data_IF_690003434611
#
_entry.id   IF_690003434611
#
_cell.length_a   1.000
_cell.length_b   1.000
_cell.length_c   1.000
_cell.angle_alpha   90.00
_cell.angle_beta   90.00
_cell.angle_gamma   90.00
#
_symmetry.space_group_name_H-M   'P 1'
#
loop_
_entity.id
_entity.type
_entity.pdbx_description
1 polymer ?
#
# COMPACT_ATOMS: atom_id res chain seq x y z
N UNK A 1 0.97 -14.06 7.38
CA UNK A 1 1.31 -12.23 7.12
C UNK A 1 1.48 -11.32 8.19
N UNK A 2 2.29 -10.54 8.30
CA UNK A 2 2.63 -9.69 9.43
C UNK A 2 1.52 -8.19 9.68
N UNK A 3 1.32 -8.09 10.46
CA UNK A 3 0.95 -6.21 10.19
C UNK A 3 2.08 -5.41 10.77
N UNK A 4 2.17 -4.48 10.00
CA UNK A 4 3.11 -2.88 10.42
C UNK A 4 1.88 -1.91 10.75
N UNK A 5 2.03 -1.54 11.50
CA UNK A 5 0.77 -0.49 12.13
C UNK A 5 1.39 0.93 12.75
N UNK A 6 0.80 1.91 12.06
CA UNK A 6 1.09 2.99 12.90
C UNK A 6 0.11 3.46 12.94
N UNK A 7 0.19 3.90 14.64
CA UNK A 7 -1.44 5.00 15.15
C UNK A 7 -0.73 5.91 15.62
N UNK A 8 -1.21 7.07 14.82
CA UNK A 8 -0.81 8.20 14.66
C UNK A 8 -2.12 9.46 14.97
N UNK A 9 -1.36 10.52 16.15
CA UNK A 9 -2.23 11.74 16.19
C UNK A 9 -2.80 11.77 17.76
N UNK A 10 -2.25 10.85 18.95
CA UNK A 10 -1.90 10.85 19.88
C UNK A 10 -0.61 11.63 21.13
N UNK A 11 -1.58 12.18 21.90
CA UNK A 11 -0.26 12.95 22.82
C UNK A 11 0.01 12.02 23.43
N UNK A 12 1.31 12.56 23.84
CA UNK A 12 2.46 11.66 24.78
C UNK A 12 2.23 10.66 25.92
N UNK A 13 1.06 11.07 26.66
CA UNK A 13 0.51 10.16 27.96
C UNK A 13 -0.45 9.20 27.00
N UNK A 14 -1.45 9.14 25.85
CA UNK A 14 -1.96 8.56 24.91
C UNK A 14 -1.02 7.38 24.58
N UNK A 15 -0.18 7.68 24.20
CA UNK A 15 0.83 7.38 23.26
C UNK A 15 1.83 6.11 24.64
N UNK A 16 2.16 6.65 25.67
CA UNK A 16 2.47 5.73 26.70
C UNK A 16 1.44 4.48 27.38
N UNK A 17 0.48 4.89 27.11
CA UNK A 17 -0.30 4.34 27.35
C UNK A 17 -0.24 3.19 26.77
N UNK A 18 -0.95 3.65 24.74
CA UNK A 18 -0.82 2.29 24.19
C UNK A 18 0.69 1.71 24.22
N UNK A 19 1.82 1.95 24.36
CA UNK A 19 2.87 1.45 24.73
C UNK A 19 3.01 0.84 25.49
N UNK A 20 2.57 0.66 27.02
CA UNK A 20 2.15 -0.34 27.99
C UNK A 20 1.81 -1.58 27.57
N UNK A 21 0.75 -1.31 26.55
CA UNK A 21 0.22 -2.79 26.32
C UNK A 21 0.81 -3.74 25.54
N UNK A 22 0.25 -4.68 25.68
CA UNK A 22 1.40 -6.12 24.88
C UNK A 22 1.09 -5.70 23.35
N UNK A 23 1.91 -5.86 22.43
CA UNK A 23 2.17 -5.49 21.32
C UNK A 23 0.99 -7.01 20.15
N UNK A 24 1.13 -7.67 21.01
CA UNK A 24 0.14 -9.05 20.10
C UNK A 24 -1.09 -8.37 20.22
N UNK A 25 -1.64 -7.17 21.25
CA UNK A 25 -3.30 -6.99 20.61
C UNK A 25 -3.74 -6.27 19.68
N UNK A 26 -2.37 -5.31 19.25
CA UNK A 26 -1.96 -4.62 17.56
C UNK A 26 -2.07 -5.54 16.20
N UNK A 27 -0.63 -6.03 16.42
CA UNK A 27 -0.36 -6.71 15.77
C UNK A 27 -0.19 -8.12 15.32
N UNK A 28 -0.67 -8.78 16.09
CA UNK A 28 -0.59 -10.38 16.50
C UNK A 28 0.80 -10.65 16.81
N UNK A 29 1.60 -10.05 16.81
CA UNK A 29 3.15 -10.18 17.15
C UNK A 29 3.51 -9.76 18.52
N UNK A 30 4.68 -10.28 19.00
CA UNK A 30 5.50 -10.24 19.57
C UNK A 30 6.24 -9.23 20.02
N UNK A 31 6.26 -9.07 18.69
CA UNK A 31 7.48 -7.70 18.51
C UNK A 31 6.83 -6.58 18.43
N UNK A 32 7.34 -5.50 19.32
CA UNK A 32 7.02 -4.44 19.32
C UNK A 32 7.41 -3.57 18.44
N UNK A 33 8.46 -3.65 17.73
CA UNK A 33 8.85 -3.13 16.34
C UNK A 33 8.04 -2.80 15.03
N UNK A 34 6.98 -3.72 15.22
CA UNK A 34 5.80 -3.83 14.30
C UNK A 34 4.86 -2.58 14.57
N UNK A 35 4.81 -1.83 15.43
CA UNK A 35 4.06 -0.85 15.98
C UNK A 35 4.36 0.37 15.75
N UNK A 36 4.33 1.36 15.13
CA UNK A 36 4.89 2.81 15.09
C UNK A 36 3.56 4.06 15.73
N UNK A 37 4.26 3.91 17.65
CA UNK A 37 3.63 5.17 17.81
C UNK A 37 4.53 6.42 17.84
N UNK A 38 4.22 7.49 17.20
CA UNK A 38 4.79 8.66 17.29
C UNK A 38 3.93 9.77 18.34
N UNK A 39 4.43 10.11 19.41
CA UNK A 39 3.69 11.10 20.13
C UNK A 39 3.64 12.24 19.51
N UNK A 40 2.69 13.47 19.59
CA UNK A 40 2.09 14.57 19.33
C UNK A 40 1.95 15.18 20.09
N UNK A 41 1.89 16.61 19.81
CA UNK A 41 1.33 17.72 20.37
C UNK A 41 0.18 18.77 19.81
N UNK A 42 -0.20 18.75 20.28
CA UNK A 42 -1.82 19.96 19.65
C UNK A 42 -2.54 19.41 19.31
N UNK A 43 -3.14 19.42 18.06
CA UNK A 43 -4.67 18.98 17.30
C UNK A 43 -4.42 19.17 15.52
N UNK A 44 -2.91 19.69 15.33
CA UNK A 44 -2.39 19.13 14.00
C UNK A 44 -1.42 18.83 13.97
N UNK A 45 -0.98 17.57 12.77
CA UNK A 45 -0.24 16.57 12.48
C UNK A 45 1.20 17.77 12.35
N UNK A 46 2.41 17.61 12.86
CA UNK A 46 3.40 18.42 12.43
C UNK A 46 3.81 18.40 11.33
N UNK A 47 4.62 18.90 10.03
CA UNK A 47 4.85 18.97 8.80
C UNK A 47 5.62 17.63 8.30
N UNK A 48 6.86 17.36 9.17
CA UNK A 48 7.57 15.96 9.24
C UNK A 48 6.79 14.79 9.89
N UNK A 49 5.92 14.89 10.69
CA UNK A 49 5.22 13.73 11.14
C UNK A 49 5.20 12.56 10.16
N UNK A 50 3.82 12.47 8.97
CA UNK A 50 3.89 11.63 8.04
C UNK A 50 5.06 10.92 7.57
N UNK A 51 6.48 11.53 7.22
CA UNK A 51 7.85 11.32 6.83
C UNK A 51 8.69 10.04 8.09
N UNK A 52 8.57 10.78 9.39
CA UNK A 52 9.09 9.80 10.19
C UNK A 52 8.49 8.74 10.82
N UNK A 53 6.75 8.45 10.38
CA UNK A 53 6.17 7.38 10.42
C UNK A 53 6.27 6.33 9.11
N UNK A 54 6.58 7.26 8.29
CA UNK A 54 7.20 6.45 7.11
C UNK A 54 8.45 5.76 7.00
N UNK A 55 9.50 6.88 7.07
CA UNK A 55 11.25 6.17 8.18
C UNK A 55 11.13 5.35 8.63
N UNK A 56 10.03 4.82 10.21
CA UNK A 56 10.01 4.16 10.66
C UNK A 56 9.08 2.35 10.30
N UNK A 57 8.30 2.73 9.21
CA UNK A 57 7.87 1.80 9.22
C UNK A 57 8.61 0.85 7.93
N UNK A 58 9.53 1.45 7.29
CA UNK A 58 10.23 0.98 6.05
C UNK A 58 11.87 0.54 6.94
N UNK A 59 12.12 1.54 7.94
CA UNK A 59 13.42 1.19 8.48
C UNK A 59 12.86 -0.70 9.10
N UNK A 60 11.50 -0.86 9.64
CA UNK A 60 11.00 -1.82 10.18
C UNK A 60 11.06 -3.39 8.81
N UNK A 61 10.34 -2.45 7.80
CA UNK A 61 10.19 -3.48 6.85
C UNK A 61 11.18 -4.12 6.27
N UNK A 62 12.52 -3.03 6.21
CA UNK A 62 14.36 -3.40 5.56
C UNK A 62 14.43 -4.79 6.44
N UNK A 63 14.21 -4.81 7.76
CA UNK A 63 14.64 -6.27 8.54
C UNK A 63 13.93 -7.19 8.53
N UNK A 64 12.84 -7.30 7.81
CA UNK A 64 12.50 -8.57 7.76
C UNK A 64 12.62 -9.12 5.83
N UNK A 65 12.61 -10.58 5.99
CA UNK A 65 12.56 -11.39 4.86
C UNK A 65 11.74 -10.87 3.67
N UNK A 66 12.12 -10.81 2.72
CA UNK A 66 11.79 -10.62 1.48
C UNK A 66 10.58 -11.09 1.65
N UNK A 67 10.18 -12.48 1.54
CA UNK A 67 9.53 -13.26 1.29
C UNK A 67 8.41 -13.39 2.30
N UNK A 68 8.39 -12.55 3.47
CA UNK A 68 7.54 -12.48 4.37
C UNK A 68 6.14 -11.63 3.85
N UNK A 69 5.13 -12.04 4.00
CA UNK A 69 3.68 -11.22 3.69
C UNK A 69 3.72 -10.48 4.51
N UNK A 70 3.53 -9.17 3.91
CA UNK A 70 3.57 -7.85 5.24
C UNK A 70 2.21 -7.08 5.01
N UNK A 71 1.47 -6.46 5.93
CA UNK A 71 0.58 -5.39 5.50
C UNK A 71 0.84 -4.22 6.15
N UNK A 72 0.10 -3.36 5.71
CA UNK A 72 0.51 -1.90 6.01
C UNK A 72 -1.17 -1.03 6.48
N UNK A 73 -0.90 -1.04 7.96
CA UNK A 73 -2.15 -0.50 8.39
C UNK A 73 -1.64 0.99 9.01
N UNK A 74 -3.05 2.08 8.92
CA UNK A 74 -2.39 3.21 9.63
C UNK A 74 -4.21 3.78 10.09
N UNK A 75 -3.96 3.68 11.18
CA UNK A 75 -5.19 4.28 12.64
C UNK A 75 -4.52 5.66 12.88
N UNK A 76 -5.64 6.59 12.57
CA UNK A 76 -5.28 8.00 13.01
C UNK A 76 -6.56 8.82 13.41
N UNK A 77 -5.69 9.59 13.95
CA UNK A 77 -6.70 10.49 14.63
C UNK A 77 -7.18 11.85 13.50
N UNK A 78 -8.58 11.85 13.20
CA UNK A 78 -9.12 12.74 12.40
C UNK A 78 -8.90 14.39 12.98
N UNK A 79 -8.29 14.77 12.44
CA UNK A 79 -8.65 16.66 13.12
C UNK A 79 -9.81 17.50 12.34
N UNK A 80 -9.94 16.97 11.32
CA UNK A 80 -10.52 17.61 10.06
C UNK A 80 -10.11 18.80 9.46
N UNK A 81 -8.74 18.54 9.30
CA UNK A 81 -8.08 19.66 8.91
C UNK A 81 -7.19 19.20 7.34
N UNK A 82 -6.17 20.15 6.65
CA UNK A 82 -5.07 19.89 5.91
C UNK A 82 -4.10 18.73 6.36
N UNK A 83 -3.63 19.29 7.20
CA UNK A 83 -2.49 18.04 7.98
C UNK A 83 -3.02 16.80 8.14
N UNK A 84 -4.24 16.53 8.13
CA UNK A 84 -4.85 15.19 8.62
C UNK A 84 -4.97 14.60 7.09
N UNK A 85 -5.33 15.53 6.14
CA UNK A 85 -5.40 15.00 4.52
C UNK A 85 -4.14 15.00 4.09
N UNK A 86 -2.93 15.48 4.76
CA UNK A 86 -1.89 15.58 4.09
C UNK A 86 -1.09 13.88 4.90
N UNK A 87 -1.24 13.70 6.15
CA UNK A 87 -0.67 12.09 6.29
C UNK A 87 -1.35 10.90 5.86
N UNK A 88 -3.22 11.42 5.52
CA UNK A 88 -3.74 10.22 4.63
C UNK A 88 -3.03 9.96 3.35
N UNK A 89 -2.49 10.82 2.44
CA UNK A 89 -2.24 11.13 1.42
C UNK A 89 -1.10 10.66 1.28
N UNK A 90 0.32 10.86 2.34
CA UNK A 90 1.91 9.94 1.91
C UNK A 90 1.44 8.43 2.45
N UNK A 91 0.32 8.01 2.39
CA UNK A 91 0.29 6.58 2.89
C UNK A 91 -0.45 6.08 1.80
N UNK A 92 -0.86 7.36 0.87
CA UNK A 92 -1.65 6.27 -0.50
C UNK A 92 -0.20 5.69 -1.08
N UNK A 93 -0.60 4.34 -1.99
CA UNK A 93 -1.87 3.73 -1.64
C UNK A 93 -1.02 2.40 -1.63
N UNK A 94 -0.13 2.44 -0.70
CA UNK A 94 -0.06 1.34 0.05
C UNK A 94 -0.32 0.85 1.23
N UNK A 95 -1.03 1.65 2.07
CA UNK A 95 -1.69 1.14 3.44
C UNK A 95 -3.18 1.26 3.04
N UNK A 96 -3.60 0.71 4.25
CA UNK A 96 -5.40 0.86 5.10
C UNK A 96 -5.37 1.75 5.88
N UNK A 97 -6.08 2.72 5.72
CA UNK A 97 -5.99 4.26 6.48
C UNK A 97 -7.80 4.24 6.95
N UNK A 98 -7.77 4.50 8.72
CA UNK A 98 -9.05 4.47 9.15
C UNK A 98 -8.77 5.25 10.63
N UNK A 99 -9.78 6.43 10.39
CA UNK A 99 -9.65 7.55 11.54
C UNK A 99 -10.00 6.39 12.71
N UNK A 100 -9.71 7.16 14.23
CA UNK A 100 -9.93 6.69 15.48
C UNK A 100 -10.51 7.77 15.98
N UNK A 101 -11.28 8.29 16.94
CA UNK A 101 -11.73 8.76 17.55
C UNK A 101 -10.58 10.25 18.03
N UNK A 102 -10.57 10.98 18.06
CA UNK A 102 -9.55 12.16 18.82
C UNK A 102 -9.61 12.21 20.80
N UNK A 103 -8.39 11.78 21.31
CA UNK A 103 -8.64 11.84 22.29
C UNK A 103 -7.40 12.69 22.78
N UNK A 104 -7.39 13.30 24.04
CA UNK A 104 -7.13 14.42 24.73
C UNK A 104 -6.89 14.26 26.29
N UNK A 105 -5.80 13.68 26.77
CA UNK A 105 -5.97 13.43 28.52
C UNK A 105 -5.89 14.30 29.16
N UNK A 106 -5.47 15.26 29.19
CA UNK A 106 -5.64 16.43 29.27
C UNK A 106 -7.45 17.57 29.91
N UNK A 107 -7.92 17.12 28.48
CA UNK A 107 -8.84 17.59 28.85
C UNK A 107 -10.11 16.97 29.70
N UNK A 108 -10.20 15.79 30.14
CA UNK A 108 -10.39 14.54 30.79
C UNK A 108 -10.69 15.08 32.55
N UNK A 109 -12.02 15.34 33.31
CA UNK A 109 -11.50 15.32 34.67
C UNK A 109 -10.74 14.28 35.50
N UNK A 110 -9.79 14.91 36.25
CA UNK A 110 -8.92 13.29 36.65
C UNK A 110 -9.46 12.30 37.05
N UNK A 111 -10.59 11.83 37.47
CA UNK A 111 -11.34 11.00 38.33
C UNK A 111 -11.81 9.88 37.05
N UNK A 112 -12.17 10.82 35.79
CA UNK A 112 -12.78 10.18 34.37
C UNK A 112 -11.50 9.74 33.79
N UNK A 113 -10.08 10.20 33.59
CA UNK A 113 -8.96 10.25 32.88
C UNK A 113 -8.63 8.31 32.81
N UNK A 114 -8.98 7.75 33.99
CA UNK A 114 -8.37 6.26 33.55
C UNK A 114 -9.43 5.74 32.53
N UNK A 115 -10.43 5.71 33.23
CA UNK A 115 -12.19 5.46 32.29
C UNK A 115 -11.59 5.58 30.42
N UNK A 116 -11.75 7.04 29.96
CA UNK A 116 -11.59 7.49 28.85
C UNK A 116 -10.11 6.89 28.35
N UNK A 117 -9.46 6.34 28.99
CA UNK A 117 -7.85 5.76 28.42
C UNK A 117 -8.37 4.70 27.88
N UNK A 118 -9.43 3.88 28.88
CA UNK A 118 -9.60 2.45 28.00
C UNK A 118 -10.91 2.61 27.31
N UNK A 119 -11.28 3.74 26.84
CA UNK A 119 -12.23 4.19 25.63
C UNK A 119 -11.32 4.05 24.47
N UNK A 120 -10.48 4.62 24.75
CA UNK A 120 -9.46 4.82 23.83
C UNK A 120 -8.46 3.78 23.50
N UNK A 121 -8.36 3.05 24.38
CA UNK A 121 -7.96 2.13 23.72
C UNK A 121 -8.46 0.89 23.09
N UNK A 122 -10.16 1.28 23.61
CA UNK A 122 -10.94 -0.06 22.63
C UNK A 122 -11.19 0.40 21.55
N UNK A 123 -11.34 1.54 21.15
CA UNK A 123 -11.26 2.12 19.93
C UNK A 123 -10.09 1.91 18.97
N UNK A 124 -9.39 2.13 19.54
CA UNK A 124 -7.71 2.02 18.65
C UNK A 124 -7.67 0.10 18.51
N UNK A 125 -7.77 -0.55 19.09
CA UNK A 125 -8.29 -1.61 19.23
C UNK A 125 -8.89 -2.35 18.07
N UNK A 126 -10.27 -1.85 18.49
CA UNK A 126 -11.59 -2.34 17.17
C UNK A 126 -11.19 -2.07 16.14
N UNK A 127 -10.63 -0.86 15.56
CA UNK A 127 -9.69 -0.19 14.26
C UNK A 127 -9.25 -0.79 13.93
N UNK A 128 -8.04 -1.01 14.45
CA UNK A 128 -6.75 -1.56 14.12
C UNK A 128 -7.13 -3.42 13.83
N UNK A 129 -8.15 -4.11 14.59
CA UNK A 129 -8.79 -5.40 13.88
C UNK A 129 -9.70 -5.17 12.69
N UNK A 130 -10.33 -4.44 12.36
CA UNK A 130 -10.92 -3.80 11.50
C UNK A 130 -9.88 -3.77 10.04
N UNK A 131 -9.34 -3.03 10.38
CA UNK A 131 -8.11 -3.11 9.40
C UNK A 131 -7.50 -4.35 8.64
N UNK A 132 -6.99 -4.86 9.89
CA UNK A 132 -6.40 -6.35 9.27
C UNK A 132 -7.55 -7.31 8.99
N UNK A 133 -8.24 -7.21 9.41
CA UNK A 133 -9.72 -8.28 8.71
C UNK A 133 -9.96 -7.73 7.11
N UNK A 134 -9.57 -6.61 6.68
CA UNK A 134 -9.48 -5.84 5.39
C UNK A 134 -9.06 -6.32 4.75
N UNK A 135 -7.48 -6.31 5.53
CA UNK A 135 -5.93 -6.25 4.44
C UNK A 135 -5.64 -7.60 3.90
N UNK A 136 -6.52 -8.92 4.59
CA UNK A 136 -6.65 -10.30 4.30
C UNK A 136 -7.64 -10.04 3.25
N UNK A 137 -8.65 -9.13 3.06
CA UNK A 137 -9.55 -9.54 2.07
C UNK A 137 -8.74 -8.93 0.47
N UNK A 138 -8.04 -7.85 0.77
CA UNK A 138 -7.09 -7.23 0.27
C UNK A 138 -5.99 -8.36 -0.34
N UNK A 139 -5.32 -8.98 0.36
CA UNK A 139 -4.09 -9.84 -0.27
C UNK A 139 -5.02 -11.19 -0.84
N UNK A 140 -6.63 -11.88 -0.18
CA UNK A 140 -7.07 -12.77 -1.32
C UNK A 140 -7.26 -12.10 -2.44
N UNK A 141 -7.55 -11.07 -2.80
CA UNK A 141 -8.26 -10.34 -4.33
C UNK A 141 -7.01 -10.44 -4.82
N UNK A 142 -6.15 -10.24 -4.53
CA UNK A 142 -4.37 -10.04 -5.42
C UNK A 142 -4.09 -11.47 -5.24
N UNK A 143 -4.79 -12.85 -4.55
CA UNK A 143 -4.36 -14.11 -5.35
C UNK A 143 -5.09 -14.47 -6.34
N UNK A 144 -4.63 -15.12 -7.04
CA UNK A 144 -4.85 -16.23 -8.92
C UNK A 144 -4.31 -15.56 -9.79
N UNK A 145 -5.23 -15.33 -10.92
CA UNK A 145 -5.02 -14.29 -11.94
C UNK A 145 -3.96 -13.59 -12.38
N UNK A 146 -2.92 -13.87 -12.53
CA UNK A 146 -2.17 -12.28 -13.49
C UNK A 146 -2.02 -12.11 -15.18
N UNK A 147 -2.23 -11.23 -15.46
CA UNK A 147 -2.18 -9.71 -14.68
C UNK A 147 -2.85 -9.63 -13.99
N UNK A 148 -2.97 -9.12 -12.59
CA UNK A 148 -4.27 -8.36 -11.84
C UNK A 148 -4.63 -6.71 -11.75
N UNK A 149 -5.47 -6.42 -12.29
CA UNK A 149 -5.80 -5.57 -12.48
C UNK A 149 -5.75 -4.10 -11.20
N UNK A 150 -5.19 -4.83 -10.10
CA UNK A 150 -5.59 -3.86 -8.80
C UNK A 150 -3.93 -3.34 -8.87
N UNK A 151 -3.54 -4.47 -9.71
CA UNK A 151 -1.77 -4.04 -8.76
C UNK A 151 -1.19 -4.08 -10.65
N UNK A 152 -2.24 -2.92 -11.27
CA UNK A 152 -1.34 -2.41 -12.48
C UNK A 152 -0.66 -1.07 -11.90
N UNK A 153 0.61 -0.38 -12.44
CA UNK A 153 1.22 0.57 -11.87
C UNK A 153 0.82 1.87 -12.33
N UNK A 154 0.47 2.58 -11.25
CA UNK A 154 -0.03 3.87 -11.34
C UNK A 154 -0.05 4.32 -12.14
N UNK A 155 0.96 4.93 -12.13
CA UNK A 155 2.14 6.13 -13.06
C UNK A 155 2.39 5.66 -14.42
N UNK A 156 2.56 4.26 -14.36
CA UNK A 156 3.16 3.63 -15.97
C UNK A 156 1.74 3.14 -16.89
N UNK A 157 0.98 2.75 -16.22
CA UNK A 157 -0.35 2.22 -16.76
C UNK A 157 -0.99 3.30 -17.11
N UNK A 158 -1.56 3.73 -18.54
CA UNK A 158 -2.09 4.92 -18.70
C UNK A 158 -3.33 4.52 -18.88
N UNK A 159 -4.45 5.05 -18.12
CA UNK A 159 -5.80 5.05 -17.92
C UNK A 159 -6.59 5.65 -17.13
N UNK A 160 -7.84 5.95 -17.62
CA UNK A 160 -8.62 6.64 -17.17
C UNK A 160 -9.89 5.82 -15.99
N UNK A 161 -9.67 4.77 -15.63
CA UNK A 161 -10.47 3.60 -14.96
C UNK A 161 -9.39 3.11 -13.64
N UNK A 162 -8.06 3.37 -13.90
CA UNK A 162 -7.54 2.08 -12.79
C UNK A 162 -7.25 3.14 -11.58
N UNK A 163 -6.40 4.35 -11.83
CA UNK A 163 -6.20 5.30 -10.72
C UNK A 163 -7.86 5.31 -9.82
N UNK A 164 -8.44 5.98 -10.67
CA UNK A 164 -10.23 6.19 -9.63
C UNK A 164 -10.17 4.96 -9.08
N UNK A 165 -10.02 4.40 -9.60
CA UNK A 165 -11.08 2.87 -8.91
C UNK A 165 -9.93 2.53 -7.56
N UNK A 166 -8.55 2.75 -7.84
CA UNK A 166 -7.84 2.35 -6.52
C UNK A 166 -8.09 3.47 -5.52
N UNK A 167 -8.08 4.38 -5.83
CA UNK A 167 -8.51 5.82 -5.01
C UNK A 167 -9.59 5.30 -3.91
N UNK A 168 -10.71 5.57 -4.90
CA UNK A 168 -11.79 4.42 -4.43
C UNK A 168 -12.05 3.76 -3.44
N UNK A 169 -10.69 2.54 -3.44
CA UNK A 169 -10.97 1.63 -2.70
C UNK A 169 -10.29 2.12 -1.35
N UNK A 170 -9.20 2.74 -2.03
CA UNK A 170 -8.24 3.52 -0.53
C UNK A 170 -9.02 3.81 0.09
N UNK A 171 -9.98 5.07 -0.12
CA UNK A 171 -10.64 5.88 0.53
C UNK A 171 -12.45 5.50 1.51
N UNK A 172 -12.60 3.48 1.03
CA UNK A 172 -13.73 3.32 1.01
C UNK A 172 -13.35 1.67 1.53
N UNK A 173 -12.73 1.43 1.29
CA UNK A 173 -12.50 -0.03 2.00
C UNK A 173 -12.33 -0.15 3.17
N UNK A 174 -12.19 0.73 4.51
CA UNK A 174 -11.97 0.71 5.74
C UNK A 174 -13.59 0.81 6.10
N UNK A 175 -14.39 1.51 5.74
CA UNK A 175 -15.54 1.33 5.91
C UNK A 175 -16.72 0.98 5.59
N UNK A 176 -16.72 0.18 3.97
CA UNK A 176 -17.51 -0.40 3.28
C UNK A 176 -18.30 -1.68 3.98
N UNK A 177 -19.23 -1.89 3.57
CA UNK A 177 -19.94 -3.25 4.70
C UNK A 177 -19.74 -4.16 3.69
N UNK A 178 -19.57 -4.04 2.32
CA UNK A 178 -19.26 -5.52 1.24
C UNK A 178 -17.74 -4.80 0.84
N UNK A 179 -16.88 -4.91 1.46
CA UNK A 179 -15.39 -4.54 1.59
C UNK A 179 -15.15 -5.60 -0.13
N UNK A 180 -15.35 -6.96 -0.13
CA UNK A 180 -15.22 -8.07 -0.75
C UNK A 180 -15.47 -8.10 -2.17
N UNK A 181 -17.13 -7.45 -2.00
CA UNK A 181 -17.53 -7.22 -2.98
C UNK A 181 -17.20 -5.99 -4.15
N UNK A 182 -16.92 -4.93 -3.50
CA UNK A 182 -15.90 -3.65 -3.84
C UNK A 182 -14.94 -3.92 -4.11
N UNK A 183 -13.99 -4.97 -4.31
CA UNK A 183 -12.57 -4.96 -4.73
C UNK A 183 -12.56 -6.05 -6.27
N UNK A 184 -14.09 -7.34 -5.92
CA UNK A 184 -14.26 -7.47 -7.22
C UNK A 184 -15.01 -7.15 -8.10
N UNK A 185 -15.60 -6.04 -7.82
CA UNK A 185 -16.31 -4.96 -8.78
C UNK A 185 -15.20 -3.75 -9.29
N UNK A 186 -14.19 -3.65 -8.62
CA UNK A 186 -13.21 -2.62 -9.35
C UNK A 186 -12.44 -3.44 -10.44
N UNK A 187 -11.92 -4.35 -9.79
CA UNK A 187 -11.74 -5.79 -10.84
C UNK A 187 -12.46 -5.72 -11.83
N UNK A 188 -13.69 -6.29 -11.82
CA UNK A 188 -14.25 -6.30 -13.15
C UNK A 188 -14.48 -4.79 -14.21
N UNK A 189 -14.48 -3.72 -13.71
CA UNK A 189 -14.61 -2.81 -13.76
C UNK A 189 -12.95 -2.42 -14.80
N UNK A 190 -12.08 -2.10 -14.27
CA UNK A 190 -10.87 -2.38 -14.86
C UNK A 190 -10.77 -3.40 -16.04
N UNK A 191 -11.14 -4.16 -15.50
CA UNK A 191 -10.57 -5.73 -16.41
C UNK A 191 -11.98 -5.51 -17.76
N UNK A 192 -12.73 -4.83 -17.51
CA UNK A 192 -13.79 -4.42 -18.54
C UNK A 192 -12.94 -3.74 -19.67
N UNK A 193 -12.70 -2.21 -19.15
CA UNK A 193 -12.00 -1.51 -19.68
C UNK A 193 -11.13 -1.79 -20.38
N UNK A 194 -10.11 -2.79 -19.73
CA UNK A 194 -8.47 -2.82 -20.39
C UNK A 194 -8.51 -4.76 -19.67
N UNK A 195 -9.48 -5.31 -21.29
CA UNK A 195 -9.32 -6.58 -20.97
C UNK A 195 -8.28 -7.77 -20.93
N UNK A 196 -8.00 -8.71 -20.24
CA UNK A 196 -6.88 -9.70 -20.66
C UNK A 196 -6.99 -10.32 -21.94
N UNK A 197 -5.80 -10.19 -22.61
CA UNK A 197 -5.62 -10.11 -23.84
C UNK A 197 -4.47 -11.67 -23.87
N UNK A 198 -4.68 -12.65 -24.92
CA UNK A 198 -3.81 -13.99 -24.81
C UNK A 198 -2.86 -13.91 -25.96
N UNK A 199 -1.92 -13.44 -26.25
CA UNK A 199 -0.61 -13.30 -26.79
C UNK A 199 -0.61 -14.85 -27.33
N UNK A 200 -0.32 -15.14 -28.40
CA UNK A 200 -0.30 -16.17 -28.81
C UNK A 200 1.14 -16.44 -30.07
N UNK A 201 2.17 -16.45 -29.43
CA UNK A 201 3.89 -16.93 -30.09
C UNK A 201 3.28 -17.78 -31.02
N UNK A 202 4.01 -17.41 -32.62
CA UNK A 202 4.16 -18.58 -33.54
C UNK A 202 5.62 -19.08 -33.12
N UNK A 203 6.02 -20.52 -32.84
CA UNK A 203 6.91 -21.57 -33.01
C UNK A 203 6.77 -22.51 -31.78
N UNK A 204 7.87 -23.57 -32.00
CA UNK A 204 7.59 -24.88 -31.48
C UNK A 204 7.11 -25.11 -30.18
N UNK A 205 6.96 -24.70 -29.53
CA UNK A 205 6.35 -23.83 -28.16
C UNK A 205 5.07 -22.85 -27.59
N UNK A 206 4.49 -22.81 -27.68
CA UNK A 206 2.83 -22.58 -28.02
C UNK A 206 3.15 -21.36 -26.46
N UNK A 207 3.67 -20.66 -26.16
CA UNK A 207 3.68 -19.74 -24.80
C UNK A 207 2.62 -18.88 -25.20
N UNK A 208 1.38 -19.31 -23.97
CA UNK A 208 0.09 -18.30 -24.20
C UNK A 208 0.68 -17.14 -22.67
N UNK A 209 0.75 -16.35 -23.14
CA UNK A 209 0.81 -14.85 -21.96
C UNK A 209 -0.19 -14.17 -22.00
N UNK A 210 -1.08 -14.16 -20.80
CA UNK A 210 -2.20 -13.16 -20.70
C UNK A 210 -1.22 -11.66 -20.43
N UNK A 211 -2.22 -10.40 -21.26
CA UNK A 211 -1.73 -9.15 -21.22
C UNK A 211 -2.60 -8.24 -20.75
N UNK A 212 -2.59 -6.74 -19.94
CA UNK A 212 -3.30 -6.35 -20.73
C UNK A 212 -2.78 -4.60 -21.02
N UNK A 213 -3.53 -4.35 -22.27
CA UNK A 213 -2.71 -3.50 -23.00
C UNK A 213 -3.52 -1.70 -22.63
N UNK A 214 -1.97 -0.51 -21.95
CA UNK A 214 -3.24 0.53 -22.22
C UNK A 214 -3.55 1.46 -23.08
N UNK A 215 -3.86 3.14 -22.63
CA UNK A 215 -4.36 3.46 -23.68
C UNK A 215 -3.51 4.05 -24.88
N UNK A 216 -2.09 4.18 -24.59
CA UNK A 216 -0.84 3.92 -25.56
C UNK A 216 -0.46 2.93 -26.45
N UNK A 217 -1.14 1.58 -26.01
CA UNK A 217 -0.83 -0.08 -26.63
C UNK A 217 0.44 -0.21 -26.09
N UNK A 218 0.69 -0.21 -24.51
CA UNK A 218 1.83 -0.54 -24.17
C UNK A 218 1.36 -1.77 -23.60
N UNK A 219 1.59 -3.02 -23.88
CA UNK A 219 1.31 -4.27 -23.15
C UNK A 219 2.32 -4.68 -21.85
N UNK A 220 1.42 -4.68 -20.56
CA UNK A 220 1.58 -5.32 -19.58
C UNK A 220 1.16 -6.77 -19.05
N UNK A 221 2.58 -7.47 -19.37
CA UNK A 221 2.52 -9.17 -19.36
C UNK A 221 3.43 -9.53 -17.87
N UNK A 222 2.64 -10.79 -17.50
CA UNK A 222 3.25 -11.05 -16.42
C UNK A 222 4.35 -11.55 -16.70
N UNK A 223 5.35 -11.58 -15.39
CA UNK A 223 6.78 -12.11 -16.39
C UNK A 223 6.70 -13.92 -16.06
N UNK A 224 6.08 -14.50 -15.67
CA UNK A 224 5.97 -15.99 -15.80
C UNK A 224 7.02 -16.28 -14.62
N UNK A 225 7.65 -17.31 -15.24
CA UNK A 225 9.01 -17.92 -14.52
C UNK A 225 9.99 -17.03 -13.55
N UNK A 226 10.28 -15.71 -14.67
CA UNK A 226 11.18 -14.80 -14.50
C UNK A 226 11.10 -13.53 -12.93
N UNK A 227 11.48 -14.15 -12.11
CA UNK A 227 10.47 -13.56 -10.76
C UNK A 227 12.01 -12.81 -10.08
N UNK A 228 12.67 -11.42 -10.55
CA UNK A 228 13.74 -10.93 -9.82
C UNK A 228 13.15 -9.20 -9.88
N UNK A 229 11.80 -9.06 -10.16
CA UNK A 229 11.78 -7.14 -10.10
C UNK A 229 12.33 -6.38 -8.60
N UNK A 230 13.49 -7.01 -8.19
CA UNK A 230 13.46 -6.02 -6.79
C UNK A 230 14.22 -4.86 -6.81
N UNK A 231 13.88 -3.86 -6.24
CA UNK A 231 14.70 -2.74 -5.84
C UNK A 231 15.44 -3.04 -4.39
N UNK A 232 16.71 -3.81 -4.86
CA UNK A 232 17.15 -3.86 -3.84
C UNK A 232 17.83 -3.08 -2.84
N UNK A 233 17.70 -2.98 -1.58
CA UNK A 233 17.31 -2.52 -0.77
C UNK A 233 16.86 -0.86 -0.75
N UNK A 234 16.56 -0.14 0.71
CA UNK A 234 16.72 1.29 0.91
C UNK A 234 18.03 1.55 0.45
N UNK A 235 18.35 2.28 -0.83
CA UNK A 235 19.24 3.04 -1.15
C UNK A 235 18.83 4.30 -0.88
N UNK A 236 19.76 5.45 -0.51
CA UNK A 236 20.16 7.10 -0.27
C UNK A 236 19.30 7.48 -1.16
N UNK A 237 18.73 7.11 -2.44
CA UNK A 237 18.24 7.22 -3.80
C UNK A 237 16.64 7.05 -3.53
N UNK A 238 16.17 6.32 -3.08
CA UNK A 238 14.33 5.97 -2.60
C UNK A 238 13.90 6.80 -1.53
N UNK A 239 12.95 7.39 -1.62
CA UNK A 239 11.73 7.91 -0.49
C UNK A 239 11.32 6.26 0.13
N UNK A 240 11.20 6.24 1.72
CA UNK A 240 10.39 4.85 2.34
C UNK A 240 9.19 4.42 1.26
N UNK A 241 8.78 5.49 1.17
CA UNK A 241 7.13 5.11 0.29
C UNK A 241 7.50 4.19 -1.10
N UNK A 242 8.67 4.85 -1.20
CA UNK A 242 8.75 3.26 -2.24
C UNK A 242 9.12 2.21 -1.95
N UNK A 243 9.64 1.90 -1.26
CA UNK A 243 9.92 0.74 -0.55
C UNK A 243 8.57 0.23 0.22
N UNK A 244 7.95 0.67 0.47
CA UNK A 244 6.80 0.50 1.42
C UNK A 244 5.62 -0.15 0.39
N UNK A 245 5.54 0.82 -0.76
CA UNK A 245 4.76 0.41 -1.99
C UNK A 245 5.22 -0.79 -2.91
N UNK A 246 6.15 -1.35 -2.94
CA UNK A 246 7.32 -2.78 -3.55
C UNK A 246 6.77 -3.83 -3.10
N UNK A 247 5.93 -3.82 -1.94
CA UNK A 247 5.14 -4.93 -1.02
C UNK A 247 3.82 -4.87 -0.90
N UNK A 248 3.31 -3.85 -1.18
CA UNK A 248 2.55 -3.39 -0.24
C UNK A 248 1.06 -2.51 -1.19
N UNK A 249 -0.20 -2.99 -1.66
CA UNK A 249 -0.91 -2.19 -1.69
C UNK A 249 -2.39 -2.25 -1.22
N UNK A 250 -2.96 -1.12 -0.96
CA UNK A 250 -4.23 -0.55 -0.25
C UNK A 250 -4.50 -1.69 0.95
N UNK A 251 -2.76 -1.32 1.36
CA UNK A 251 -2.58 -2.32 3.19
C UNK A 251 -2.44 -3.95 3.18
N UNK A 252 -2.93 -4.21 1.84
CA UNK A 252 -2.80 -5.79 1.18
C UNK A 252 -1.05 -5.73 0.99
N UNK A 253 -0.62 -7.54 1.02
CA UNK A 253 0.83 -7.50 0.86
C UNK A 253 0.87 -8.16 -1.12
N UNK A 254 1.35 -7.81 -1.71
CA UNK A 254 1.53 -9.00 -3.03
C UNK A 254 3.18 -9.17 -2.95
N UNK A 255 2.70 -10.20 -4.08
CA UNK A 255 4.49 -10.86 -4.07
C UNK A 255 5.55 -9.68 -4.97
N UNK A 256 6.47 -9.51 -3.63
CA UNK A 256 7.51 -8.50 -4.33
C UNK A 256 8.38 -8.58 -4.90
N UNK A 257 8.09 -10.05 -5.88
CA UNK A 257 9.01 -10.25 -6.82
C UNK A 257 8.56 -9.54 -8.36
N UNK A 258 7.30 -9.81 -8.09
CA UNK A 258 5.89 -8.94 -9.79
C UNK A 258 6.28 -8.07 -9.80
N UNK A 259 6.79 -8.12 -11.42
CA UNK A 259 6.92 -6.89 -12.56
C UNK A 259 5.97 -7.37 -13.70
N UNK A 260 5.82 -6.21 -14.67
CA UNK A 260 5.33 -6.54 -15.76
C UNK A 260 6.04 -6.29 -16.54
N UNK A 261 6.71 -7.10 -17.53
CA UNK A 261 7.64 -7.14 -19.01
C UNK A 261 6.73 -6.73 -19.54
N UNK A 262 6.84 -5.16 -20.09
CA UNK A 262 6.21 -3.95 -20.75
C UNK A 262 6.57 -4.42 -22.78
N UNK A 263 6.34 -4.43 -23.17
CA UNK A 263 6.45 -4.71 -24.37
C UNK A 263 5.28 -3.60 -25.53
N UNK A 264 5.63 -3.07 -26.64
CA UNK A 264 4.74 -2.60 -28.07
C UNK A 264 4.39 -3.74 -28.99
N UNK A 265 3.49 -3.90 -29.41
CA UNK A 265 3.18 -4.53 -30.77
C UNK A 265 3.71 -4.05 -32.10
N UNK A 266 4.21 -2.96 -32.40
CA UNK A 266 5.22 -2.72 -33.27
C UNK A 266 6.91 -2.21 -33.09
N UNK A 267 7.05 -3.15 -32.04
CA UNK A 267 8.45 -2.83 -31.37
C UNK A 267 8.89 -1.03 -31.01
N UNK A 268 10.11 -1.56 -30.40
CA UNK A 268 10.58 0.08 -29.71
C UNK A 268 9.15 0.66 -28.73
N UNK A 269 10.12 1.00 -27.59
CA UNK A 269 9.54 2.06 -26.48
C UNK A 269 9.80 3.14 -26.64
N UNK A 270 8.86 3.60 -25.75
CA UNK A 270 9.37 5.31 -25.44
C UNK A 270 10.57 5.22 -24.60
N UNK A 271 10.91 6.05 -24.41
CA UNK A 271 12.49 6.54 -24.27
C UNK A 271 12.62 6.42 -22.73
N UNK A 272 11.27 6.99 -22.12
CA UNK A 272 11.71 7.74 -20.70
C UNK A 272 10.18 7.15 -20.21
N UNK A 273 10.30 6.51 -19.09
CA UNK A 273 9.42 5.99 -18.04
C UNK A 273 9.20 6.45 -16.64
N UNK A 274 8.25 7.44 -16.37
CA UNK A 274 8.15 7.61 -14.74
C UNK A 274 8.64 6.46 -13.94
N UNK A 275 9.75 6.58 -12.83
CA UNK A 275 9.69 5.68 -11.68
C UNK A 275 8.95 5.71 -10.41
N UNK A 276 9.21 5.12 -9.48
CA UNK A 276 8.83 5.23 -7.78
C UNK A 276 8.34 5.96 -7.46
N UNK A 277 9.59 7.41 -8.07
CA UNK A 277 9.74 8.64 -7.31
C UNK A 277 9.08 9.95 -8.41
N UNK A 278 8.24 9.32 -9.63
CA UNK A 278 8.07 10.04 -10.62
C UNK A 278 9.42 11.02 -11.89
N UNK A 279 10.75 10.17 -11.48
CA UNK A 279 11.91 10.88 -12.12
C UNK A 279 11.57 9.73 -13.74
N UNK A 280 11.91 11.04 -14.62
CA UNK A 280 12.40 9.78 -16.02
C UNK A 280 13.55 8.86 -15.96
N UNK A 281 13.21 7.89 -16.33
CA UNK A 281 13.77 6.82 -16.64
C UNK A 281 14.04 6.08 -17.71
N UNK A 282 15.43 5.87 -18.56
CA UNK A 282 15.04 5.05 -19.53
C UNK A 282 14.89 3.85 -19.04
N UNK A 283 14.64 2.83 -20.67
CA UNK A 283 14.70 1.48 -19.92
C UNK A 283 16.14 1.03 -20.63
N UNK A 284 16.83 -0.15 -20.25
CA UNK A 284 18.06 -0.48 -20.18
C UNK A 284 17.53 -1.42 -21.96
N UNK A 285 17.00 -1.72 -22.42
CA UNK A 285 16.54 -2.42 -23.68
C UNK A 285 15.71 -1.19 -24.34
N UNK A 286 15.77 -1.06 -25.66
CA UNK A 286 14.49 -0.59 -26.49
C UNK A 286 13.66 -1.57 -26.99
N UNK A 287 13.46 -2.74 -26.58
CA UNK A 287 12.68 -3.71 -26.93
C UNK A 287 11.60 -4.11 -26.01
N UNK A 288 12.02 -4.04 -24.38
CA UNK A 288 11.39 -4.41 -23.53
C UNK A 288 11.48 -3.74 -21.96
N UNK A 289 11.07 -3.17 -21.38
CA UNK A 289 10.71 -2.66 -19.85
C UNK A 289 9.87 -3.46 -18.90
N UNK A 290 10.56 -3.47 -17.61
CA UNK A 290 9.79 -4.16 -16.71
C UNK A 290 9.61 -2.85 -15.68
N UNK A 291 8.41 -3.48 -15.35
CA UNK A 291 7.63 -2.01 -14.38
C UNK A 291 7.30 -2.77 -13.39
N UNK A 292 7.40 -2.44 -11.95
CA UNK A 292 6.97 -2.98 -10.68
C UNK A 292 5.30 -2.35 -10.64
N UNK A 293 4.64 -3.03 -9.83
CA UNK A 293 3.12 -2.37 -9.34
C UNK A 293 3.64 -0.92 -9.06
N UNK A 294 4.33 -1.11 -8.01
CA UNK A 294 5.11 0.44 -7.29
C UNK A 294 5.84 1.68 -8.16
N UNK A 295 5.53 1.24 -9.77
CA UNK A 295 6.22 1.79 -10.54
C UNK A 295 7.75 2.15 -10.83
N UNK A 296 8.50 1.20 -9.72
CA UNK A 296 9.85 0.47 -10.26
C UNK A 296 9.84 0.37 -11.82
N UNK A 297 11.05 0.91 -12.38
CA UNK A 297 11.12 0.62 -13.92
C UNK A 297 12.49 0.25 -13.68
N UNK A 298 13.05 -0.85 -14.68
CA UNK A 298 14.38 -1.85 -14.79
C UNK A 298 14.29 -2.07 -16.33
#
# INVERSE_FOLDING_TARGET
MRYLICIAGYDPRAVDHLRSLPPVKFAESRDRDDIVLIPMRGTRYPYDYASRCLDALAARLQSLSIHTEVSILLAYVDYGDETTQALVHAFYPFALAHSVPAFHYDAAPKDERRHRLRDMEAQVDATVRRLRDRAALVRDAYSGRVPNPLLLPLSNFRSQQVQPEIEALFHGLPTMERPDQALREARERIGAAYPAQLLVTSGRRKKKASYMEDDRGLRFKSPGADRHGMARLQSARHAPGCFLGSRVRLGGPFDPLLHYDCETDRGGLDRVYPNCHGDATEPAASTHVNIAPNDAVR
#
